data_IF_440530432277
#
_entry.id   IF_440530432277
#
_cell.length_a   1.000
_cell.length_b   1.000
_cell.length_c   1.000
_cell.angle_alpha   90.00
_cell.angle_beta   90.00
_cell.angle_gamma   90.00
#
_symmetry.space_group_name_H-M   'P 1'
#
loop_
_entity.id
_entity.type
_entity.pdbx_description
1 polymer ?
#
# COMPACT_ATOMS: atom_id res chain seq x y z
N UNK A 1 -18.59 20.02 79.16
CA UNK A 1 -20.44 20.95 79.15
C UNK A 1 -20.18 21.22 77.72
N UNK A 2 -21.27 20.97 77.56
CA UNK A 2 -21.98 19.61 77.06
C UNK A 2 -22.96 18.99 76.11
N UNK A 3 -23.44 18.12 76.16
CA UNK A 3 -24.26 17.63 75.37
C UNK A 3 -26.15 17.87 75.70
N UNK A 4 -27.09 17.57 74.99
CA UNK A 4 -28.55 17.78 75.25
C UNK A 4 -29.45 18.91 75.18
N UNK A 5 -30.81 19.37 74.41
CA UNK A 5 -31.56 19.48 74.94
C UNK A 5 -32.77 19.03 73.63
N UNK A 6 -33.32 18.38 74.06
CA UNK A 6 -34.48 18.48 73.42
C UNK A 6 -35.75 19.26 73.24
N UNK A 7 -36.56 18.99 72.22
CA UNK A 7 -37.93 19.68 71.47
C UNK A 7 -38.19 18.67 70.59
N UNK A 8 -39.83 18.81 70.89
CA UNK A 8 -40.78 18.15 70.69
C UNK A 8 -41.16 16.98 69.54
N UNK A 9 -42.09 16.12 70.11
CA UNK A 9 -42.63 15.50 69.14
C UNK A 9 -44.54 16.21 68.58
N UNK A 10 -44.12 16.41 67.58
CA UNK A 10 -45.48 17.23 66.95
C UNK A 10 -46.78 16.23 66.07
N UNK A 11 -47.51 16.47 66.80
CA UNK A 11 -49.14 15.82 65.98
C UNK A 11 -49.28 14.92 64.86
N UNK A 12 -50.15 13.60 64.91
CA UNK A 12 -50.28 13.27 63.80
C UNK A 12 -51.16 13.78 62.80
N UNK A 13 -50.17 13.36 61.32
CA UNK A 13 -51.49 14.19 60.41
C UNK A 13 -52.25 12.52 59.89
N UNK A 14 -53.78 12.75 60.45
CA UNK A 14 -54.84 12.67 59.37
C UNK A 14 -54.94 11.86 57.87
N UNK A 15 -55.23 10.67 57.61
CA UNK A 15 -55.16 10.69 56.00
C UNK A 15 -56.24 11.62 55.22
N UNK A 16 -55.78 12.66 54.60
CA UNK A 16 -56.71 13.22 53.82
C UNK A 16 -56.91 11.98 52.43
N UNK A 17 -58.56 11.60 52.12
CA UNK A 17 -58.66 10.94 50.93
C UNK A 17 -58.66 11.69 49.56
N UNK A 18 -57.62 11.74 49.12
CA UNK A 18 -56.80 11.61 47.72
C UNK A 18 -55.99 11.64 47.34
N UNK A 19 -56.70 9.77 46.77
CA UNK A 19 -56.03 9.14 46.19
C UNK A 19 -55.91 9.38 44.32
N UNK A 20 -55.08 10.79 44.21
CA UNK A 20 -54.58 10.39 43.01
C UNK A 20 -54.03 9.23 42.30
N UNK A 21 -54.91 8.44 41.59
CA UNK A 21 -54.80 7.18 40.51
C UNK A 21 -53.55 7.75 39.69
N UNK A 22 -52.25 7.46 40.55
CA UNK A 22 -51.19 7.57 39.12
C UNK A 22 -51.39 6.19 37.79
N UNK A 23 -52.25 5.92 38.18
CA UNK A 23 -52.58 4.92 36.69
C UNK A 23 -53.06 5.58 35.61
N UNK A 24 -53.17 6.50 35.94
CA UNK A 24 -54.62 7.82 34.58
C UNK A 24 -53.44 8.27 33.34
N UNK A 25 -52.67 9.14 33.89
CA UNK A 25 -52.09 10.19 32.90
C UNK A 25 -50.56 9.66 32.52
N UNK A 26 -49.66 8.27 32.47
CA UNK A 26 -48.73 8.53 31.49
C UNK A 26 -48.65 7.11 30.80
N UNK A 27 -48.85 6.69 29.63
CA UNK A 27 -48.67 5.58 28.90
C UNK A 27 -47.19 5.26 28.92
N UNK A 28 -46.38 5.24 29.77
CA UNK A 28 -45.17 4.73 29.21
C UNK A 28 -44.91 3.83 28.28
N UNK A 29 -45.85 3.09 27.53
CA UNK A 29 -45.06 2.66 26.25
C UNK A 29 -45.08 3.37 25.11
N UNK A 30 -46.16 4.41 25.22
CA UNK A 30 -46.43 5.23 24.17
C UNK A 30 -45.13 6.22 23.91
N UNK A 31 -44.59 6.56 25.33
CA UNK A 31 -43.23 7.63 25.14
C UNK A 31 -42.38 7.08 24.40
N UNK A 32 -42.20 5.53 24.30
CA UNK A 32 -40.76 5.14 23.78
C UNK A 32 -41.21 4.30 22.05
N UNK A 33 -42.61 4.98 21.44
CA UNK A 33 -43.19 4.39 20.36
C UNK A 33 -42.35 5.15 19.03
N UNK A 34 -42.30 4.66 18.47
CA UNK A 34 -41.26 5.43 17.08
C UNK A 34 -41.86 6.36 16.27
N UNK A 35 -43.24 6.27 16.65
CA UNK A 35 -44.26 7.40 16.41
C UNK A 35 -44.17 8.55 17.28
N UNK A 36 -43.98 8.01 19.11
CA UNK A 36 -44.23 9.59 19.72
C UNK A 36 -42.34 9.78 19.54
N UNK A 37 -41.14 8.73 18.89
CA UNK A 37 -40.21 9.28 18.77
C UNK A 37 -40.00 10.58 17.05
N UNK A 38 -40.59 10.24 16.61
CA UNK A 38 -40.74 11.61 15.10
C UNK A 38 -41.80 12.83 15.65
N UNK A 39 -42.32 12.16 17.06
CA UNK A 39 -42.74 13.33 16.81
C UNK A 39 -42.30 14.35 17.22
N UNK A 40 -41.29 13.95 18.41
CA UNK A 40 -40.35 14.70 19.54
C UNK A 40 -39.35 15.19 18.68
N UNK A 41 -38.62 14.36 17.52
CA UNK A 41 -37.87 14.57 17.00
C UNK A 41 -38.60 16.22 16.11
N UNK A 42 -39.75 16.29 15.38
CA UNK A 42 -40.26 17.02 14.56
C UNK A 42 -40.81 18.16 15.44
N UNK A 43 -41.31 17.61 16.66
CA UNK A 43 -41.36 19.48 17.41
C UNK A 43 -39.83 20.16 17.64
N UNK A 44 -38.70 19.34 18.12
CA UNK A 44 -37.27 19.83 18.45
C UNK A 44 -36.99 20.51 17.23
N UNK A 45 -37.56 20.15 15.81
CA UNK A 45 -36.84 21.17 14.96
C UNK A 45 -37.85 22.14 14.81
N UNK A 46 -38.62 22.85 15.42
CA UNK A 46 -39.62 23.67 15.10
C UNK A 46 -41.14 23.10 13.97
N UNK A 47 -41.14 21.95 14.33
CA UNK A 47 -42.26 21.73 13.75
C UNK A 47 -42.87 22.11 12.67
N UNK A 48 -43.99 22.59 12.02
CA UNK A 48 -44.54 22.57 10.80
C UNK A 48 -44.20 24.41 10.47
N UNK A 49 -43.42 25.02 11.17
CA UNK A 49 -42.30 26.52 11.25
C UNK A 49 -41.40 26.27 10.32
N UNK A 50 -40.60 25.11 10.42
CA UNK A 50 -39.67 25.02 10.28
C UNK A 50 -39.08 23.63 9.29
N UNK A 51 -40.62 22.82 9.45
CA UNK A 51 -40.45 21.46 8.25
C UNK A 51 -41.12 21.69 7.12
N UNK A 52 -42.54 22.64 7.80
CA UNK A 52 -43.98 22.03 7.29
C UNK A 52 -45.05 20.82 7.49
N UNK A 53 -45.86 20.62 7.01
CA UNK A 53 -46.88 19.81 7.37
C UNK A 53 -46.04 18.64 7.01
N UNK A 54 -46.05 17.52 7.03
CA UNK A 54 -45.60 16.18 6.74
C UNK A 54 -46.63 15.53 5.53
N UNK A 55 -46.17 15.67 4.56
CA UNK A 55 -46.82 15.11 3.20
C UNK A 55 -47.22 13.63 3.00
N UNK A 56 -46.28 12.28 3.50
CA UNK A 56 -46.46 11.39 3.89
C UNK A 56 -46.46 10.89 5.33
N UNK A 57 -46.87 10.00 5.79
CA UNK A 57 -46.16 9.10 7.14
C UNK A 57 -46.74 7.76 7.08
N UNK A 58 -45.52 6.72 7.32
CA UNK A 58 -45.53 5.72 8.03
C UNK A 58 -45.35 5.83 8.88
N UNK A 59 -46.73 5.02 9.40
CA UNK A 59 -46.71 4.94 11.20
C UNK A 59 -45.32 4.48 11.54
N UNK A 60 -44.93 5.03 13.09
CA UNK A 60 -43.58 4.65 13.49
C UNK A 60 -42.21 4.54 12.89
N UNK A 61 -42.65 4.87 10.92
CA UNK A 61 -41.31 4.71 10.53
C UNK A 61 -40.75 5.82 10.03
N UNK A 62 -41.50 6.62 9.33
CA UNK A 62 -40.80 7.53 8.57
C UNK A 62 -41.68 8.61 8.02
N UNK A 63 -41.79 10.06 8.67
CA UNK A 63 -42.44 10.97 8.00
C UNK A 63 -41.39 11.99 6.90
N UNK A 64 -42.57 12.39 5.68
CA UNK A 64 -41.70 13.10 4.25
C UNK A 64 -42.07 14.19 4.27
N UNK A 65 -41.74 15.27 3.94
CA UNK A 65 -41.78 16.99 3.85
C UNK A 65 -42.03 17.63 2.41
N UNK A 66 -42.61 18.38 1.94
CA UNK A 66 -42.52 19.33 0.73
C UNK A 66 -41.46 19.71 0.77
N UNK A 67 -40.35 20.33 1.19
CA UNK A 67 -38.90 20.46 1.66
C UNK A 67 -37.78 19.68 1.19
N UNK A 68 -38.17 18.44 0.86
CA UNK A 68 -37.41 17.58 0.45
C UNK A 68 -36.79 17.09 1.67
N UNK A 69 -36.89 17.00 2.62
CA UNK A 69 -36.53 17.00 4.29
C UNK A 69 -37.73 15.19 4.63
N UNK A 70 -36.58 14.44 5.19
CA UNK A 70 -37.74 13.31 6.27
C UNK A 70 -37.28 13.32 7.34
N UNK A 71 -38.15 12.71 8.40
CA UNK A 71 -37.83 12.11 9.66
C UNK A 71 -37.75 10.72 9.54
N UNK A 72 -36.72 9.96 9.95
CA UNK A 72 -37.20 8.69 10.04
C UNK A 72 -36.77 7.72 11.15
N UNK A 73 -37.69 6.95 12.01
CA UNK A 73 -37.26 6.10 12.99
C UNK A 73 -36.34 5.38 12.97
N UNK A 74 -35.04 5.05 13.80
CA UNK A 74 -34.19 3.92 13.72
C UNK A 74 -34.17 3.12 15.17
N UNK A 75 -35.26 1.98 14.62
CA UNK A 75 -35.13 0.93 16.08
C UNK A 75 -34.29 0.37 16.90
N UNK A 76 -33.20 0.46 16.29
CA UNK A 76 -32.20 -0.02 16.93
C UNK A 76 -31.43 1.25 18.43
N UNK A 77 -31.36 2.31 17.41
CA UNK A 77 -30.90 3.58 18.36
C UNK A 77 -32.14 4.22 19.00
N UNK A 78 -33.70 3.58 18.79
CA UNK A 78 -34.59 3.86 19.81
C UNK A 78 -34.69 5.47 19.31
N UNK A 79 -34.21 6.03 18.47
CA UNK A 79 -34.42 7.73 18.09
C UNK A 79 -34.47 7.97 16.63
N UNK A 80 -35.21 9.48 16.46
CA UNK A 80 -35.43 9.26 14.99
C UNK A 80 -34.43 10.95 14.39
N UNK A 81 -34.34 10.86 13.31
CA UNK A 81 -33.42 11.16 12.82
C UNK A 81 -33.55 11.79 11.00
N UNK A 82 -33.03 13.36 10.91
CA UNK A 82 -33.32 13.90 9.88
C UNK A 82 -32.49 13.53 9.01
N UNK A 83 -33.10 13.47 7.57
CA UNK A 83 -31.97 14.26 6.35
C UNK A 83 -32.69 14.28 5.19
N UNK A 84 -31.98 15.56 4.57
CA UNK A 84 -32.88 16.73 3.66
C UNK A 84 -31.69 16.84 2.38
N UNK A 85 -32.34 17.69 1.90
CA UNK A 85 -31.84 18.26 0.32
C UNK A 85 -31.15 17.02 -0.40
N UNK A 86 -29.87 17.35 -1.24
CA UNK A 86 -29.25 16.06 -1.90
C UNK A 86 -28.53 15.03 -1.78
N UNK A 87 -28.63 14.68 0.10
CA UNK A 87 -28.63 13.99 0.63
C UNK A 87 -30.22 13.04 0.52
N UNK A 88 -30.87 13.86 1.27
CA UNK A 88 -32.67 13.11 0.88
C UNK A 88 -32.54 12.44 -0.52
N UNK A 89 -32.11 13.28 -1.43
CA UNK A 89 -32.56 12.61 -2.84
C UNK A 89 -31.87 11.60 -3.33
N UNK A 90 -30.21 11.58 -2.82
CA UNK A 90 -29.56 10.68 -3.04
C UNK A 90 -30.02 9.29 -2.67
N UNK A 91 -30.13 9.53 -1.29
CA UNK A 91 -31.13 7.95 -0.66
C UNK A 91 -32.43 7.40 -0.91
N UNK A 92 -33.21 8.47 -1.40
CA UNK A 92 -33.81 8.18 -2.26
C UNK A 92 -33.80 7.57 -3.21
N UNK A 93 -32.37 7.46 -4.35
CA UNK A 93 -31.95 7.21 -5.33
C UNK A 93 -31.44 5.64 -5.04
N UNK A 94 -30.94 5.55 -3.97
CA UNK A 94 -30.31 4.15 -3.17
C UNK A 94 -31.49 3.33 -2.94
N UNK A 95 -32.90 3.78 -2.71
CA UNK A 95 -33.76 2.66 -2.26
C UNK A 95 -34.26 3.15 -0.98
N UNK A 96 -33.83 4.21 -0.93
CA UNK A 96 -34.37 4.56 1.07
C UNK A 96 -34.49 3.54 1.88
N UNK A 97 -35.79 3.58 2.78
CA UNK A 97 -35.31 2.63 3.98
C UNK A 97 -35.14 1.24 3.33
N UNK A 98 -35.28 1.10 2.67
CA UNK A 98 -34.68 -0.38 2.01
C UNK A 98 -33.24 -0.84 1.69
N UNK A 99 -32.48 0.43 1.42
CA UNK A 99 -31.30 0.42 1.08
C UNK A 99 -30.31 0.80 2.80
N UNK A 100 -30.69 1.77 3.37
CA UNK A 100 -30.63 2.12 4.96
C UNK A 100 -31.30 2.67 5.59
N UNK A 101 -31.29 2.98 7.34
CA UNK A 101 -31.60 3.45 8.34
C UNK A 101 -30.79 4.53 8.68
N UNK A 102 -31.11 5.65 8.80
CA UNK A 102 -29.72 6.69 9.17
C UNK A 102 -29.69 6.63 10.77
N UNK A 103 -28.61 6.93 11.11
CA UNK A 103 -28.03 6.64 12.91
C UNK A 103 -27.48 8.44 13.05
N UNK A 104 -27.55 9.52 12.01
CA UNK A 104 -27.11 10.81 12.32
C UNK A 104 -28.03 11.40 11.78
N UNK A 105 -28.23 12.82 12.55
CA UNK A 105 -28.81 13.80 11.73
C UNK A 105 -28.07 14.24 10.43
N UNK A 106 -28.70 15.18 9.72
CA UNK A 106 -27.53 15.56 8.94
C UNK A 106 -26.77 16.86 9.49
N UNK A 107 -25.00 16.00 9.68
CA UNK A 107 -24.15 16.84 10.17
C UNK A 107 -23.58 17.56 8.99
N UNK A 108 -22.69 18.64 9.63
CA UNK A 108 -21.42 19.37 9.11
C UNK A 108 -20.37 18.29 8.90
N UNK A 109 -19.57 18.23 7.94
CA UNK A 109 -18.17 17.27 7.87
C UNK A 109 -17.24 18.42 8.86
N UNK A 110 -16.23 17.25 9.52
CA UNK A 110 -15.11 18.44 10.26
C UNK A 110 -14.18 19.67 9.57
N UNK A 111 -14.42 19.27 8.28
CA UNK A 111 -13.24 19.97 7.45
C UNK A 111 -14.01 21.78 6.93
N UNK A 112 -15.53 21.54 7.61
CA UNK A 112 -16.38 22.46 7.38
C UNK A 112 -16.97 22.72 5.86
N UNK A 113 -16.57 21.92 4.93
CA UNK A 113 -16.89 22.27 3.67
C UNK A 113 -18.29 20.91 3.27
N UNK A 114 -18.54 19.90 3.67
CA UNK A 114 -19.52 19.44 3.60
C UNK A 114 -20.44 18.88 3.98
N UNK A 115 -21.54 17.76 3.86
CA UNK A 115 -22.43 17.46 4.82
C UNK A 115 -22.62 15.80 5.04
N UNK A 116 -23.40 15.29 5.82
CA UNK A 116 -22.73 13.45 6.14
C UNK A 116 -24.79 13.33 6.94
N UNK A 117 -24.60 11.99 6.69
CA UNK A 117 -24.95 11.30 7.29
C UNK A 117 -25.18 9.83 7.12
N UNK A 118 -24.66 9.15 8.91
CA UNK A 118 -24.33 7.53 8.39
C UNK A 118 -25.38 7.00 8.83
N UNK A 119 -25.23 5.49 8.11
CA UNK A 119 -26.64 4.87 8.29
C UNK A 119 -26.12 3.28 8.30
N UNK A 120 -27.26 2.80 8.73
CA UNK A 120 -27.14 1.16 8.97
C UNK A 120 -25.79 0.74 10.15
N UNK A 121 -26.57 1.02 11.13
CA UNK A 121 -25.30 0.90 12.24
C UNK A 121 -23.70 1.49 12.14
N UNK A 122 -23.91 2.51 11.47
CA UNK A 122 -22.45 3.45 11.00
C UNK A 122 -21.97 2.37 9.80
N UNK A 123 -22.15 1.60 9.17
CA UNK A 123 -21.60 0.67 8.18
C UNK A 123 -21.89 1.39 6.65
N UNK A 124 -22.45 2.51 6.68
CA UNK A 124 -22.88 3.15 5.28
C UNK A 124 -23.03 4.87 5.82
N UNK A 125 -22.03 5.70 4.63
CA UNK A 125 -22.45 7.16 4.60
C UNK A 125 -23.02 7.50 3.28
N UNK A 126 -23.81 8.49 3.59
CA UNK A 126 -23.45 9.87 2.15
C UNK A 126 -23.21 10.91 2.85
N UNK A 127 -22.68 11.25 2.00
CA UNK A 127 -21.45 12.75 1.63
C UNK A 127 -22.17 13.33 0.84
N UNK A 128 -22.32 14.56 0.88
CA UNK A 128 -22.57 15.90 -0.10
C UNK A 128 -21.44 17.03 0.12
N UNK A 129 -20.96 17.79 -0.66
CA UNK A 129 -20.14 18.85 -1.10
C UNK A 129 -20.86 19.73 -2.09
N UNK A 130 -20.74 20.85 -2.38
CA UNK A 130 -21.36 21.98 -3.28
C UNK A 130 -20.92 21.53 -4.45
N UNK A 131 -19.14 21.05 -4.68
CA UNK A 131 -18.71 20.78 -5.53
C UNK A 131 -19.03 19.20 -6.40
N UNK A 132 -19.26 18.24 -5.36
CA UNK A 132 -19.26 17.18 -5.60
C UNK A 132 -20.44 16.36 -5.81
N UNK A 133 -21.74 17.36 -5.45
CA UNK A 133 -22.89 16.97 -4.92
C UNK A 133 -22.76 15.43 -4.01
N UNK A 134 -24.09 14.70 -3.70
CA UNK A 134 -24.31 13.53 -2.82
C UNK A 134 -23.84 12.46 -3.39
N UNK A 135 -23.01 11.56 -2.58
CA UNK A 135 -22.39 10.16 -2.86
C UNK A 135 -22.57 9.07 -2.19
N UNK A 136 -22.83 7.88 -1.91
CA UNK A 136 -22.71 6.85 -1.19
C UNK A 136 -21.81 6.19 -0.84
N UNK A 137 -20.97 5.60 0.34
CA UNK A 137 -19.93 4.72 0.37
C UNK A 137 -20.23 3.65 1.82
N UNK A 138 -20.17 2.91 1.19
CA UNK A 138 -20.28 1.72 2.86
C UNK A 138 -19.61 0.26 2.35
N UNK A 139 -19.85 -0.24 3.65
CA UNK A 139 -18.59 -1.63 3.86
C UNK A 139 -17.27 -1.36 3.75
N UNK A 140 -16.07 -2.39 3.57
CA UNK A 140 -14.84 -1.98 3.58
C UNK A 140 -14.50 -0.79 2.93
N UNK A 141 -14.86 -0.26 2.22
CA UNK A 141 -14.36 0.44 1.45
C UNK A 141 -14.42 2.05 2.12
N UNK A 142 -15.48 2.33 2.89
CA UNK A 142 -15.50 2.81 3.86
C UNK A 142 -14.91 2.94 5.27
N UNK A 143 -14.99 1.69 5.47
CA UNK A 143 -13.88 1.37 6.88
C UNK A 143 -12.36 2.05 6.02
N UNK A 144 -11.84 1.57 5.23
CA UNK A 144 -10.50 2.41 4.33
C UNK A 144 -10.73 3.51 4.78
N UNK A 145 -11.26 4.56 4.19
CA UNK A 145 -11.08 5.63 3.88
C UNK A 145 -11.57 6.11 5.37
N UNK A 146 -12.24 5.87 5.83
CA UNK A 146 -12.12 6.17 7.48
C UNK A 146 -10.69 6.23 8.28
N UNK A 147 -10.72 5.01 8.00
CA UNK A 147 -8.84 4.77 8.61
C UNK A 147 -7.52 5.75 8.65
N UNK A 148 -7.59 6.21 6.96
CA UNK A 148 -6.68 6.91 6.25
C UNK A 148 -7.68 8.64 6.61
N UNK A 149 -8.38 8.82 7.39
CA UNK A 149 -8.90 10.40 7.93
C UNK A 149 -9.94 10.93 7.07
N UNK A 150 -11.44 10.00 6.55
CA UNK A 150 -12.10 10.54 5.81
C UNK A 150 -11.77 11.90 5.01
N UNK A 151 -12.50 12.48 4.47
CA UNK A 151 -12.54 13.62 4.16
C UNK A 151 -11.44 14.86 3.92
N UNK A 152 -10.18 14.78 4.97
CA UNK A 152 -9.22 15.27 5.49
C UNK A 152 -8.22 14.28 5.01
N UNK A 153 -8.67 13.26 4.52
CA UNK A 153 -7.49 12.36 3.71
C UNK A 153 -6.86 13.11 2.64
N UNK A 154 -6.13 11.85 2.18
CA UNK A 154 -5.90 12.88 0.53
C UNK A 154 -6.41 12.13 -0.39
N UNK A 155 -7.70 11.43 -0.36
CA UNK A 155 -8.69 11.09 -1.53
C UNK A 155 -9.80 12.52 -1.27
N UNK A 156 -9.72 13.06 -0.23
CA UNK A 156 -11.11 13.84 -0.18
C UNK A 156 -12.24 13.45 -0.26
N UNK A 157 -13.64 13.76 -0.96
CA UNK A 157 -14.53 13.41 -0.76
C UNK A 157 -15.48 12.04 -1.96
N UNK A 158 -15.76 11.58 -1.26
CA UNK A 158 -16.51 10.37 -2.62
C UNK A 158 -17.28 11.13 -4.02
N UNK A 159 -16.70 10.57 -4.83
CA UNK A 159 -17.50 11.32 -6.04
C UNK A 159 -18.30 10.70 -7.14
N UNK A 160 -18.24 9.12 -6.44
CA UNK A 160 -19.43 7.89 -6.75
C UNK A 160 -19.93 7.00 -5.80
N UNK A 161 -20.98 6.91 -6.15
CA UNK A 161 -21.38 5.33 -5.36
C UNK A 161 -20.61 3.95 -5.08
N UNK A 162 -20.64 3.45 -4.33
CA UNK A 162 -19.81 2.53 -4.02
C UNK A 162 -20.97 1.64 -5.53
N UNK A 163 -19.87 1.03 -6.48
CA UNK A 163 -20.11 -0.09 -7.52
C UNK A 163 -19.64 -1.17 -7.67
N UNK A 164 -19.83 -1.90 -8.66
CA UNK A 164 -18.86 -3.12 -9.15
C UNK A 164 -18.42 -3.33 -9.77
N UNK A 165 -17.47 -3.69 -9.57
CA UNK A 165 -16.00 -3.44 -11.11
C UNK A 165 -16.36 -3.39 -12.16
N UNK A 166 -15.68 -3.24 -13.31
CA UNK A 166 -16.54 -4.08 -14.80
C UNK A 166 -16.18 -5.90 -14.86
N UNK A 167 -15.05 -6.33 -14.00
CA UNK A 167 -15.02 -7.61 -14.64
C UNK A 167 -15.56 -8.73 -13.75
N UNK A 168 -16.83 -7.87 -12.86
CA UNK A 168 -17.42 -8.43 -11.21
C UNK A 168 -16.63 -9.28 -10.06
N UNK A 169 -15.54 -8.63 -9.88
CA UNK A 169 -14.96 -9.24 -8.88
C UNK A 169 -15.22 -8.56 -7.85
N UNK A 170 -14.60 -6.96 -7.83
CA UNK A 170 -14.40 -5.82 -7.07
C UNK A 170 -15.29 -4.70 -6.73
N UNK A 171 -15.47 -3.96 -6.23
CA UNK A 171 -16.22 -3.10 -5.59
C UNK A 171 -15.27 -1.34 -5.69
N UNK A 172 -15.66 -0.22 -5.98
CA UNK A 172 -15.02 0.38 -5.74
C UNK A 172 -15.80 1.71 -5.28
N UNK A 173 -14.78 3.06 -5.31
CA UNK A 173 -15.48 4.63 -5.20
C UNK A 173 -14.09 5.33 -5.65
N UNK A 174 -14.33 5.99 -6.36
CA UNK A 174 -13.99 7.09 -7.04
C UNK A 174 -13.88 8.52 -5.95
N UNK A 175 -12.94 8.97 -5.53
CA UNK A 175 -12.73 10.70 -5.00
C UNK A 175 -12.44 11.59 -5.34
N UNK A 176 -12.46 12.85 -4.62
CA UNK A 176 -12.33 14.24 -5.81
C UNK A 176 -11.06 14.48 -6.31
N UNK A 177 -10.22 13.83 -4.98
CA UNK A 177 -8.85 14.38 -4.99
C UNK A 177 -7.68 13.51 -5.60
N UNK A 178 -8.19 12.84 -7.11
CA UNK A 178 -7.79 11.90 -7.78
C UNK A 178 -7.29 10.79 -7.13
N UNK A 179 -8.18 10.45 -6.03
CA UNK A 179 -8.14 9.00 -5.34
C UNK A 179 -9.34 7.70 -5.41
N UNK A 180 -9.05 6.99 -5.30
CA UNK A 180 -9.56 5.55 -5.24
C UNK A 180 -9.40 4.55 -4.67
N UNK A 181 -11.06 3.35 -3.86
CA UNK A 181 -10.58 2.55 -3.07
C UNK A 181 -11.27 1.57 -4.13
N UNK A 182 -10.16 0.55 -3.95
CA UNK A 182 -11.05 -0.77 -4.50
C UNK A 182 -11.19 -2.10 -3.64
N UNK A 183 -11.66 -2.85 -3.67
CA UNK A 183 -12.32 -3.72 -2.72
C UNK A 183 -12.21 -4.91 -3.49
N UNK A 184 -11.46 -6.39 -3.07
CA UNK A 184 -11.74 -7.49 -3.66
C UNK A 184 -11.73 -8.47 -2.32
N UNK A 185 -13.02 -9.75 -2.45
CA UNK A 185 -12.76 -10.73 -1.41
C UNK A 185 -11.04 -11.04 -0.59
N UNK A 186 -10.45 -11.10 -2.32
CA UNK A 186 -8.82 -11.57 -1.54
C UNK A 186 -8.09 -10.60 -1.53
N UNK A 187 -8.26 -9.40 -1.88
CA UNK A 187 -7.15 -8.47 -1.66
C UNK A 187 -7.58 -7.27 -0.38
N UNK A 188 -9.24 -7.26 -0.05
CA UNK A 188 -9.16 -6.55 1.33
C UNK A 188 -9.31 -4.88 0.46
N UNK A 189 -9.69 -4.19 1.20
CA UNK A 189 -9.79 -2.43 0.71
C UNK A 189 -8.65 -1.68 0.63
N UNK A 190 -8.12 -0.99 -0.63
CA UNK A 190 -7.08 -0.38 -0.54
C UNK A 190 -7.34 1.21 -1.38
N UNK A 191 -6.55 2.09 -0.83
CA UNK A 191 -6.39 3.37 -1.65
C UNK A 191 -5.18 3.29 -2.43
N UNK A 192 -5.81 3.86 -3.92
CA UNK A 192 -4.62 4.42 -4.73
C UNK A 192 -5.34 5.87 -5.52
N UNK A 193 -4.10 6.21 -5.38
CA UNK A 193 -4.35 8.42 -5.58
C UNK A 193 -3.19 9.18 -6.54
N UNK A 194 -3.09 9.83 -7.04
CA UNK A 194 -2.75 11.30 -7.74
C UNK A 194 -1.40 10.55 -8.74
N UNK A 195 -0.49 10.61 -8.90
CA UNK A 195 0.37 9.94 -10.36
C UNK A 195 0.35 8.31 -10.83
N UNK A 196 0.14 7.81 -9.54
CA UNK A 196 -0.16 5.76 -9.70
C UNK A 196 -1.23 5.67 -10.02
N UNK A 197 -2.51 6.42 -9.50
CA UNK A 197 -3.70 6.32 -10.02
C UNK A 197 -3.67 6.73 -11.43
N UNK A 198 -2.92 8.06 -11.64
CA UNK A 198 -3.00 8.50 -12.90
C UNK A 198 -2.76 7.45 -13.87
N UNK A 199 -1.61 6.68 -13.50
CA UNK A 199 -1.04 5.25 -14.46
C UNK A 199 -1.62 4.82 -14.78
N UNK A 200 -2.08 3.84 -13.54
CA UNK A 200 -3.62 2.50 -13.24
C UNK A 200 -3.99 2.64 -14.13
N UNK A 201 -5.34 3.95 -13.88
CA UNK A 201 -5.92 4.52 -14.68
C UNK A 201 -5.96 4.34 -16.16
N UNK A 202 -4.71 5.33 -16.68
CA UNK A 202 -4.27 4.79 -18.25
C UNK A 202 -4.43 3.35 -18.68
N UNK A 203 -3.52 2.83 -17.53
CA UNK A 203 -3.80 0.98 -18.01
C UNK A 203 -4.82 0.35 -18.01
N UNK A 204 -5.86 0.65 -18.10
CA UNK A 204 -7.06 0.03 -18.00
C UNK A 204 -7.73 -0.58 -16.55
N UNK A 205 -7.00 0.39 -15.80
CA UNK A 205 -7.82 0.20 -13.87
C UNK A 205 -7.34 -1.89 -13.66
N UNK A 206 -8.43 -2.22 -13.35
CA UNK A 206 -8.13 -3.68 -12.51
C UNK A 206 -8.17 -4.66 -13.71
N UNK A 207 -8.32 -4.36 -14.74
CA UNK A 207 -8.33 -4.80 -16.05
C UNK A 207 -6.60 -5.07 -16.91
N UNK A 208 -5.98 -3.90 -16.07
CA UNK A 208 -4.37 -3.87 -16.52
C UNK A 208 -3.94 -5.49 -16.22
N UNK A 209 -2.93 -5.53 -16.72
CA UNK A 209 -1.48 -6.60 -16.00
C UNK A 209 -1.70 -6.22 -14.50
N UNK A 210 -1.75 -5.50 -14.56
CA UNK A 210 -1.15 -5.63 -12.56
C UNK A 210 -2.50 -5.88 -11.67
N UNK A 211 -3.92 -6.16 -12.32
CA UNK A 211 -4.80 -6.40 -11.69
C UNK A 211 -5.18 -5.08 -10.34
N UNK A 212 -5.86 -5.71 -9.62
CA UNK A 212 -5.98 -4.93 -8.00
C UNK A 212 -4.90 -4.41 -7.25
N UNK A 213 -5.25 -3.02 -6.51
CA UNK A 213 -4.51 -3.31 -5.32
C UNK A 213 -4.20 -3.94 -4.08
N UNK A 214 -2.92 -4.44 -4.01
CA UNK A 214 -2.88 -5.30 -2.87
C UNK A 214 -2.53 -4.49 -1.60
N UNK A 215 -1.78 -3.09 -1.50
CA UNK A 215 -1.76 -1.89 -0.07
C UNK A 215 -2.28 -1.00 -1.04
N UNK A 216 -2.03 -0.09 0.64
CA UNK A 216 -2.11 1.32 0.25
C UNK A 216 -0.97 2.02 -0.41
N UNK A 217 -0.52 3.36 -0.64
CA UNK A 217 0.47 4.32 -1.07
C UNK A 217 1.37 3.59 -0.01
N UNK A 218 2.38 3.63 -0.35
CA UNK A 218 3.43 3.33 1.03
C UNK A 218 4.71 4.33 0.68
N UNK A 219 5.60 4.86 2.09
CA UNK A 219 7.15 5.06 1.03
C UNK A 219 7.72 4.27 0.42
N UNK A 220 8.49 4.55 -0.44
CA UNK A 220 9.52 4.05 -1.31
C UNK A 220 10.73 4.28 -0.92
N UNK A 221 12.13 4.00 -1.73
CA UNK A 221 13.54 4.16 -1.61
C UNK A 221 13.64 5.96 -2.38
N UNK A 222 14.94 6.07 -1.70
CA UNK A 222 15.00 7.47 -2.26
C UNK A 222 13.86 8.50 -2.41
N UNK A 223 13.03 8.66 -1.57
CA UNK A 223 12.08 9.71 -1.65
C UNK A 223 10.75 9.23 -2.60
N UNK A 224 10.35 7.88 -2.83
CA UNK A 224 9.26 7.30 -3.98
C UNK A 224 8.29 7.36 -2.85
N UNK A 225 7.33 7.01 -3.96
CA UNK A 225 6.20 6.01 -3.18
C UNK A 225 5.78 5.20 -4.07
N UNK A 226 5.30 4.20 -3.29
CA UNK A 226 4.46 2.76 -4.75
C UNK A 226 3.53 2.52 -3.96
N UNK A 227 2.34 1.50 -4.83
CA UNK A 227 1.32 0.75 -4.81
C UNK A 227 1.84 -0.20 -5.28
N UNK A 228 1.57 -1.73 -4.42
CA UNK A 228 1.66 -3.03 -5.06
C UNK A 228 0.08 -3.65 -5.47
N UNK A 229 0.34 -3.82 -6.46
CA UNK A 229 -0.78 -4.62 -7.48
C UNK A 229 -0.60 -6.10 -7.38
N UNK A 230 -1.69 -7.08 -7.62
CA UNK A 230 -1.36 -8.35 -7.77
C UNK A 230 -0.47 -9.39 -8.42
N UNK A 231 -0.29 -8.27 -9.68
CA UNK A 231 1.18 -9.07 -10.23
C UNK A 231 1.69 -7.75 -10.89
N UNK A 232 1.96 -6.78 -10.09
CA UNK A 232 3.37 -5.72 -9.70
C UNK A 232 3.32 -4.35 -9.34
N UNK A 233 3.56 -3.53 -9.52
CA UNK A 233 3.75 -2.02 -8.82
C UNK A 233 3.61 -1.12 -9.74
N UNK A 234 3.48 -0.08 -9.04
CA UNK A 234 3.61 1.30 -9.69
C UNK A 234 4.68 2.13 -8.74
N UNK A 235 5.80 2.56 -9.12
CA UNK A 235 6.50 3.31 -8.54
C UNK A 235 6.94 4.82 -8.93
N UNK A 236 6.62 5.50 -8.12
CA UNK A 236 6.69 7.03 -8.09
C UNK A 236 7.72 7.96 -7.55
N UNK A 237 8.72 8.90 -8.22
CA UNK A 237 9.55 10.04 -7.71
C UNK A 237 9.03 10.91 -8.52
N UNK A 238 8.98 12.44 -7.37
CA UNK A 238 8.93 13.80 -8.42
C UNK A 238 9.41 13.83 -9.19
N UNK A 239 11.16 13.78 -9.86
CA UNK A 239 11.54 13.69 -10.68
C UNK A 239 11.23 12.99 -12.23
N UNK A 240 10.76 12.00 -11.54
CA UNK A 240 10.42 10.67 -12.92
C UNK A 240 8.95 10.54 -13.17
N UNK A 241 8.16 10.62 -12.43
CA UNK A 241 6.40 10.61 -12.30
C UNK A 241 6.32 8.90 -11.95
N UNK A 242 5.30 8.09 -12.15
CA UNK A 242 4.63 7.24 -11.92
C UNK A 242 5.29 6.16 -13.53
N UNK A 243 6.09 4.53 -12.93
CA UNK A 243 6.09 3.90 -13.69
C UNK A 243 5.87 2.48 -13.02
N UNK A 244 5.30 1.60 -13.49
CA UNK A 244 5.07 0.04 -13.98
C UNK A 244 5.53 -0.90 -14.25
N UNK A 245 5.81 -1.52 -12.69
CA UNK A 245 6.73 -2.85 -13.43
C UNK A 245 5.91 -4.18 -12.82
N UNK A 246 6.25 -4.99 -13.44
CA UNK A 246 5.48 -6.48 -12.96
C UNK A 246 7.02 -7.34 -11.98
N UNK A 247 8.24 -7.36 -12.56
CA UNK A 247 9.37 -7.78 -12.01
C UNK A 247 10.65 -7.05 -12.53
N UNK A 248 11.65 -7.24 -12.21
CA UNK A 248 12.70 -6.75 -12.77
C UNK A 248 13.77 -8.24 -12.83
N UNK A 249 14.08 -8.14 -14.12
CA UNK A 249 15.13 -9.61 -14.30
C UNK A 249 17.09 -8.89 -14.22
N UNK A 250 17.80 -9.54 -13.94
CA UNK A 250 19.23 -9.29 -14.13
C UNK A 250 20.00 -10.22 -14.40
N UNK A 251 20.21 -9.93 -15.94
CA UNK A 251 21.38 -10.82 -16.56
C UNK A 251 22.45 -10.18 -16.20
N UNK A 252 23.27 -11.33 -15.99
CA UNK A 252 24.76 -11.55 -16.50
C UNK A 252 25.09 -11.47 -17.60
N UNK A 253 25.66 -10.70 -18.49
CA UNK A 253 25.96 -10.73 -20.22
C UNK A 253 27.30 -11.08 -20.42
N UNK A 254 28.24 -10.78 -19.71
CA UNK A 254 29.73 -10.70 -20.58
C UNK A 254 30.63 -10.68 -19.58
N UNK A 255 32.13 -10.86 -20.19
CA UNK A 255 33.21 -10.60 -19.41
C UNK A 255 34.04 -9.75 -20.36
N UNK A 256 34.90 -8.28 -20.32
CA UNK A 256 35.92 -8.00 -21.02
C UNK A 256 37.01 -8.23 -20.34
N UNK A 257 37.99 -8.49 -21.01
CA UNK A 257 39.56 -8.24 -20.62
C UNK A 257 40.67 -6.96 -20.83
N UNK A 258 40.90 -6.48 -20.06
CA UNK A 258 41.55 -5.46 -20.63
C UNK A 258 43.00 -5.61 -20.68
N UNK A 259 43.09 -6.62 -19.73
CA UNK A 259 44.92 -6.99 -19.77
C UNK A 259 44.79 -8.38 -19.62
N UNK A 260 46.13 -8.93 -19.66
CA UNK A 260 46.05 -10.73 -19.26
C UNK A 260 47.42 -10.80 -18.87
N UNK A 261 47.87 -11.84 -17.92
CA UNK A 261 49.25 -12.19 -17.55
C UNK A 261 50.75 -12.40 -18.64
N UNK A 262 50.72 -10.98 -18.95
CA UNK A 262 52.01 -10.59 -19.75
C UNK A 262 53.45 -11.56 -19.80
N UNK A 263 53.62 -12.67 -18.28
CA UNK A 263 54.83 -13.04 -18.14
C UNK A 263 55.41 -14.11 -18.12
N UNK A 264 54.72 -15.43 -19.04
CA UNK A 264 54.76 -16.71 -19.36
C UNK A 264 55.19 -16.84 -20.53
N UNK A 265 55.69 -17.29 -21.64
CA UNK A 265 55.36 -17.27 -23.03
C UNK A 265 55.09 -18.79 -23.29
N UNK A 266 54.62 -19.53 -22.54
CA UNK A 266 53.85 -21.08 -23.13
C UNK A 266 52.64 -21.29 -22.71
N UNK A 267 51.91 -20.63 -21.88
CA UNK A 267 50.15 -20.65 -22.18
C UNK A 267 49.74 -19.21 -22.31
N UNK A 268 49.68 -18.91 -23.12
CA UNK A 268 48.99 -16.79 -23.21
C UNK A 268 48.25 -16.83 -23.08
N UNK A 269 46.94 -17.52 -22.67
CA UNK A 269 45.29 -17.20 -22.84
C UNK A 269 44.94 -17.71 -21.26
N UNK A 270 44.44 -16.56 -20.55
CA UNK A 270 43.81 -16.56 -19.37
C UNK A 270 42.13 -17.47 -19.45
N UNK A 271 42.34 -18.30 -18.18
CA UNK A 271 40.51 -19.15 -18.28
C UNK A 271 40.30 -18.44 -16.95
N UNK A 272 39.40 -17.48 -17.54
CA UNK A 272 38.51 -16.46 -16.24
C UNK A 272 37.56 -17.03 -16.18
N UNK A 273 37.17 -17.21 -15.10
CA UNK A 273 35.70 -17.14 -14.99
C UNK A 273 35.12 -16.12 -13.64
N UNK A 274 33.36 -16.13 -13.36
CA UNK A 274 33.30 -14.96 -13.13
C UNK A 274 32.46 -15.61 -11.66
N UNK A 275 32.31 -15.64 -10.42
CA UNK A 275 31.23 -15.99 -9.88
C UNK A 275 30.35 -14.66 -9.33
N UNK A 276 28.94 -14.56 -8.90
CA UNK A 276 28.24 -13.62 -8.87
C UNK A 276 27.30 -14.19 -7.93
N UNK A 277 27.91 -12.75 -6.69
CA UNK A 277 26.84 -13.05 -5.67
C UNK A 277 26.33 -12.09 -5.73
N UNK A 278 24.50 -12.32 -5.56
CA UNK A 278 23.68 -11.37 -5.69
C UNK A 278 22.73 -11.11 -4.37
N UNK A 279 22.60 -10.18 -3.46
CA UNK A 279 21.70 -9.84 -2.71
C UNK A 279 20.97 -8.95 -2.83
N UNK A 280 19.64 -9.59 -2.39
CA UNK A 280 18.58 -8.17 -2.27
C UNK A 280 17.84 -8.79 -0.70
N UNK A 281 16.80 -7.41 -0.60
CA UNK A 281 16.44 -8.04 0.44
C UNK A 281 15.20 -9.12 0.74
N UNK A 282 14.82 -9.76 -0.50
CA UNK A 282 14.07 -10.96 -1.00
C UNK A 282 15.39 -12.31 -0.83
N UNK A 283 16.69 -12.35 -1.54
CA UNK A 283 16.96 -13.21 -2.05
C UNK A 283 18.44 -13.26 -1.38
N UNK A 284 19.57 -14.50 -1.25
CA UNK A 284 21.25 -14.11 -1.21
C UNK A 284 20.93 -15.15 -2.35
N UNK A 285 21.61 -15.21 -3.39
CA UNK A 285 22.21 -16.24 -4.61
C UNK A 285 23.39 -16.24 -4.92
N UNK A 286 23.87 -17.38 -5.58
CA UNK A 286 24.85 -17.19 -5.93
C UNK A 286 25.07 -18.01 -7.12
N UNK A 287 25.66 -17.44 -8.29
CA UNK A 287 26.04 -17.89 -9.43
C UNK A 287 27.02 -18.06 -10.15
N UNK A 288 27.45 -18.53 -10.82
CA UNK A 288 28.84 -18.67 -11.86
C UNK A 288 28.77 -19.03 -13.28
N UNK A 289 29.52 -18.36 -14.40
CA UNK A 289 29.53 -18.66 -15.08
C UNK A 289 30.59 -19.77 -15.67
N UNK A 290 30.48 -20.08 -16.96
CA UNK A 290 31.60 -21.55 -17.56
C UNK A 290 32.60 -20.61 -17.24
N UNK A 291 33.54 -21.94 -18.06
CA UNK A 291 34.94 -21.21 -18.07
C UNK A 291 35.33 -20.67 -18.98
N UNK A 292 35.81 -19.62 -19.34
CA UNK A 292 36.19 -18.61 -20.82
C UNK A 292 37.53 -19.21 -20.81
N UNK A 293 37.93 -20.07 -21.81
CA UNK A 293 38.86 -20.48 -22.53
C UNK A 293 39.63 -19.08 -22.84
N UNK A 294 40.78 -19.37 -23.14
CA UNK A 294 41.74 -18.66 -23.86
C UNK A 294 41.09 -16.70 -24.48
N UNK A 295 41.78 -16.27 -22.93
CA UNK A 295 41.16 -14.82 -23.26
C UNK A 295 41.56 -13.88 -22.97
N UNK A 296 42.30 -13.27 -24.04
CA UNK A 296 42.97 -12.54 -25.17
C UNK A 296 42.86 -11.53 -24.76
N UNK A 297 43.51 -10.29 -24.00
CA UNK A 297 43.84 -9.06 -24.17
C UNK A 297 43.06 -8.13 -25.06
N UNK A 298 41.66 -7.38 -24.86
CA UNK A 298 40.95 -6.53 -26.10
C UNK A 298 39.56 -7.55 -26.15
N UNK A 299 39.75 -9.17 -25.72
CA UNK A 299 38.61 -9.47 -26.36
C UNK A 299 37.50 -9.25 -25.33
N UNK A 300 36.24 -10.02 -25.92
CA UNK A 300 35.06 -9.77 -25.24
C UNK A 300 34.51 -11.56 -25.01
N UNK A 301 33.84 -12.08 -24.11
CA UNK A 301 32.97 -13.30 -23.59
C UNK A 301 31.66 -12.81 -23.58
N UNK A 302 30.77 -12.67 -24.69
CA UNK A 302 29.12 -12.99 -24.01
C UNK A 302 28.45 -13.26 -23.40
N UNK A 303 27.62 -13.52 -22.36
CA UNK A 303 26.96 -14.66 -21.38
C UNK A 303 25.33 -13.96 -21.84
N UNK A 304 24.77 -15.18 -21.04
CA UNK A 304 23.45 -15.02 -21.16
C UNK A 304 23.21 -15.50 -19.69
N UNK A 305 23.28 -15.12 -18.34
CA UNK A 305 22.64 -16.13 -17.36
C UNK A 305 21.88 -15.02 -15.99
N UNK A 306 20.51 -15.42 -15.62
CA UNK A 306 19.66 -15.05 -15.22
C UNK A 306 19.73 -14.95 -13.77
N UNK A 307 20.26 -13.51 -12.79
CA UNK A 307 21.61 -13.76 -11.69
C UNK A 307 20.06 -13.30 -10.31
N UNK A 308 19.16 -12.85 -11.21
CA UNK A 308 18.26 -11.81 -10.48
C UNK A 308 16.43 -11.71 -11.16
N UNK A 309 15.70 -12.34 -10.48
CA UNK A 309 14.29 -11.99 -10.90
C UNK A 309 13.39 -11.87 -9.56
N UNK A 310 12.76 -10.42 -9.54
CA UNK A 310 11.72 -10.12 -8.29
C UNK A 310 11.60 -8.80 -8.43
N UNK A 311 11.34 -8.15 -7.18
CA UNK A 311 11.01 -6.66 -6.99
C UNK A 311 11.88 -5.91 -7.07
N UNK A 312 12.07 -4.76 -7.37
CA UNK A 312 12.88 -3.86 -7.65
C UNK A 312 12.69 -2.89 -6.50
N UNK A 313 13.51 -3.77 -5.35
CA UNK A 313 13.87 -3.42 -3.73
C UNK A 313 15.17 -2.92 -3.51
N UNK A 314 16.04 -2.79 -4.35
CA UNK A 314 17.18 -2.64 -4.66
C UNK A 314 18.47 -4.05 -4.38
N UNK A 315 19.84 -4.08 -4.91
CA UNK A 315 20.46 -5.32 -5.00
C UNK A 315 21.85 -4.89 -5.06
N UNK A 316 22.76 -5.40 -4.16
CA UNK A 316 24.00 -5.66 -4.54
C UNK A 316 24.25 -6.87 -5.49
N UNK A 317 25.53 -7.01 -6.48
CA UNK A 317 26.03 -7.77 -7.04
C UNK A 317 27.31 -7.48 -6.82
N UNK A 318 28.20 -8.57 -6.13
CA UNK A 318 29.54 -8.48 -5.77
C UNK A 318 29.75 -9.96 -7.16
N UNK A 319 30.97 -9.57 -8.20
CA UNK A 319 31.23 -10.32 -9.59
C UNK A 319 32.95 -10.33 -8.98
N UNK A 320 33.03 -11.64 -8.48
CA UNK A 320 34.76 -12.06 -8.11
C UNK A 320 35.30 -12.90 -9.34
N UNK A 321 36.32 -12.53 -9.97
CA UNK A 321 36.60 -12.45 -11.28
C UNK A 321 38.09 -13.68 -10.43
N UNK A 322 37.69 -14.92 -11.10
CA UNK A 322 38.93 -15.97 -10.97
C UNK A 322 39.57 -16.39 -12.23
N UNK A 323 40.62 -17.03 -11.89
CA UNK A 323 41.91 -17.59 -12.78
C UNK A 323 41.53 -19.00 -12.30
N UNK A 324 41.29 -19.74 -13.70
CA UNK A 324 41.15 -21.01 -13.36
C UNK A 324 42.44 -22.19 -13.87
N UNK A 325 43.46 -22.28 -13.52
CA UNK A 325 44.97 -22.64 -13.30
C UNK A 325 44.63 -24.12 -12.45
N UNK A 326 44.44 -24.18 -11.39
CA UNK A 326 44.31 -25.78 -10.74
C UNK A 326 42.61 -25.46 -9.64
N UNK A 327 42.05 -26.58 -9.41
CA UNK A 327 41.40 -26.73 -8.36
C UNK A 327 39.57 -27.02 -9.32
N UNK A 328 38.87 -26.90 -8.38
CA UNK A 328 37.44 -26.94 -8.40
C UNK A 328 36.49 -25.92 -8.32
N UNK A 329 36.38 -25.17 -9.74
CA UNK A 329 35.11 -23.68 -9.31
C UNK A 329 34.38 -23.83 -8.56
N UNK A 330 33.81 -24.70 -8.34
CA UNK A 330 32.45 -24.93 -7.53
C UNK A 330 32.76 -24.54 -5.69
N UNK A 331 34.02 -25.28 -5.57
CA UNK A 331 33.94 -24.68 -4.00
C UNK A 331 34.29 -23.53 -4.00
N UNK A 332 34.67 -22.29 -4.94
CA UNK A 332 34.82 -21.09 -4.46
C UNK A 332 33.64 -20.88 -4.58
N UNK A 333 32.68 -20.70 -5.38
CA UNK A 333 31.16 -20.58 -5.13
C UNK A 333 30.28 -20.97 -3.63
N UNK A 334 30.72 -22.19 -3.09
CA UNK A 334 30.21 -22.81 -1.83
C UNK A 334 30.81 -21.41 -0.67
N UNK A 335 31.92 -21.09 -0.83
CA UNK A 335 32.65 -20.15 0.23
C UNK A 335 31.75 -18.95 -0.16
N UNK A 336 31.72 -18.08 -1.31
CA UNK A 336 31.10 -16.67 -1.49
C UNK A 336 29.49 -17.12 -1.16
N UNK A 337 28.76 -18.08 -1.32
CA UNK A 337 27.47 -18.56 -1.15
C UNK A 337 27.70 -18.57 0.63
N UNK A 338 28.16 -18.86 1.16
CA UNK A 338 28.46 -18.84 2.28
C UNK A 338 28.48 -17.54 3.33
N UNK A 339 29.43 -16.64 2.74
CA UNK A 339 29.21 -14.90 2.83
C UNK A 339 28.13 -14.34 2.30
N UNK A 340 27.70 -14.89 1.17
CA UNK A 340 26.58 -13.61 1.25
C UNK A 340 25.37 -14.05 1.69
N UNK A 341 24.87 -15.16 2.14
CA UNK A 341 24.05 -15.50 3.38
C UNK A 341 24.24 -14.97 4.14
N UNK A 342 25.33 -15.27 5.11
CA UNK A 342 25.46 -14.40 6.35
C UNK A 342 25.41 -13.00 6.62
N UNK A 343 25.88 -12.36 5.51
CA UNK A 343 25.45 -10.89 5.10
C UNK A 343 24.16 -10.58 4.93
N UNK A 344 23.60 -11.41 3.95
CA UNK A 344 21.69 -11.22 3.74
C UNK A 344 21.18 -11.44 5.30
N UNK A 345 21.44 -12.40 6.01
CA UNK A 345 20.72 -12.72 7.53
C UNK A 345 20.82 -11.62 8.02
N UNK A 346 22.29 -11.26 8.39
CA UNK A 346 22.72 -10.19 9.28
C UNK A 346 22.17 -8.86 8.69
N UNK A 347 21.63 -8.28 7.36
CA UNK A 347 20.79 -7.06 7.02
C UNK A 347 19.23 -7.70 7.19
N UNK A 348 18.56 -8.38 6.79
CA UNK A 348 17.65 -8.86 7.04
C UNK A 348 17.01 -8.90 8.63
N UNK A 349 18.02 -9.11 9.83
CA UNK A 349 17.96 -9.10 10.75
C UNK A 349 17.92 -7.95 11.72
N UNK A 350 18.79 -6.63 10.65
CA UNK A 350 18.51 -5.52 11.29
C UNK A 350 17.67 -4.54 10.74
N UNK A 351 17.26 -4.83 9.73
CA UNK A 351 15.70 -4.56 8.94
C UNK A 351 14.67 -4.81 9.67
N UNK A 352 14.65 -6.31 10.73
CA UNK A 352 13.43 -6.66 11.07
C UNK A 352 12.53 -7.35 10.28
N UNK A 353 12.99 -8.04 8.81
CA UNK A 353 12.51 -8.37 7.79
C UNK A 353 12.59 -9.68 8.40
N UNK A 354 11.36 -10.67 8.81
CA UNK A 354 11.34 -11.85 9.04
C UNK A 354 10.80 -12.80 7.68
N UNK A 355 11.43 -14.25 7.16
CA UNK A 355 10.93 -14.52 6.02
C UNK A 355 9.60 -14.53 5.86
N UNK A 356 8.77 -13.67 5.51
CA UNK A 356 7.39 -13.40 4.91
C UNK A 356 6.97 -14.36 4.24
N UNK A 357 6.18 -15.15 4.42
CA UNK A 357 5.12 -15.74 3.30
C UNK A 357 3.85 -14.34 3.85
N UNK A 358 3.59 -13.68 2.84
CA UNK A 358 2.84 -12.90 3.12
C UNK A 358 2.77 -11.51 2.86
N UNK A 359 1.70 -10.08 2.35
CA UNK A 359 2.26 -8.92 1.51
C UNK A 359 3.28 -7.91 2.16
N UNK A 360 3.15 -7.87 3.66
CA UNK A 360 3.61 -6.67 4.43
C UNK A 360 4.82 -6.41 4.62
N UNK A 361 5.85 -6.97 3.81
CA UNK A 361 7.80 -5.95 3.78
C UNK A 361 6.99 -4.63 3.26
N UNK A 362 6.25 -4.22 2.79
CA UNK A 362 7.02 -2.72 1.78
C UNK A 362 6.30 -1.18 2.91
N UNK A 363 5.57 -1.68 4.29
CA UNK A 363 6.04 -0.66 5.16
C UNK A 363 7.61 -0.23 5.79
N UNK A 364 8.41 -0.90 5.87
CA UNK A 364 9.66 -0.45 6.88
C UNK A 364 11.02 -0.07 5.78
N UNK A 365 10.38 -0.63 4.35
CA UNK A 365 11.73 -0.42 3.48
C UNK A 365 12.62 0.80 3.17
N UNK A 366 11.38 1.91 3.14
CA UNK A 366 12.38 3.35 2.30
C UNK A 366 14.05 3.58 3.04
N UNK A 367 13.91 3.81 4.24
CA UNK A 367 14.67 4.43 4.71
C UNK A 367 16.01 3.54 4.99
N UNK A 368 15.40 2.47 4.61
CA UNK A 368 16.74 1.16 5.83
C UNK A 368 17.54 0.54 4.66
N UNK A 369 16.83 0.64 3.39
CA UNK A 369 17.42 0.26 2.53
C UNK A 369 18.80 0.81 1.84
N UNK A 370 18.38 1.84 1.99
CA UNK A 370 19.67 2.88 1.25
C UNK A 370 20.62 2.88 2.39
N UNK A 371 20.67 2.91 3.69
CA UNK A 371 22.10 2.42 4.29
C UNK A 371 22.27 1.06 4.60
N UNK A 372 21.98 -0.03 4.08
CA UNK A 372 21.77 -1.19 4.31
C UNK A 372 22.28 -2.11 3.19
N UNK A 373 22.29 -1.63 1.73
CA UNK A 373 22.80 -2.30 0.56
C UNK A 373 23.89 -2.23 0.28
N UNK A 374 24.53 -0.67 0.68
CA UNK A 374 26.26 -0.32 0.57
C UNK A 374 26.82 -0.44 1.60
N UNK A 375 26.22 -1.12 2.67
CA UNK A 375 26.91 -1.80 3.57
C UNK A 375 27.07 -3.15 3.59
N UNK A 376 26.39 -3.90 2.79
CA UNK A 376 26.28 -5.19 2.43
C UNK A 376 27.22 -5.56 1.64
N UNK A 377 27.32 -4.59 0.56
CA UNK A 377 28.64 -5.09 -0.72
C UNK A 377 29.74 -4.44 -0.08
N UNK A 378 29.99 -3.65 1.07
CA UNK A 378 31.12 -3.57 1.44
C UNK A 378 31.34 -4.64 2.69
N UNK A 379 30.84 -5.06 3.18
CA UNK A 379 30.73 -6.53 4.10
C UNK A 379 31.05 -8.13 3.08
N UNK A 380 30.94 -7.92 1.92
CA UNK A 380 30.82 -8.81 1.51
C UNK A 380 32.77 -8.72 0.37
N UNK A 381 32.95 -7.64 0.40
CA UNK A 381 34.11 -7.37 -0.25
C UNK A 381 35.32 -7.11 1.24
N UNK A 382 35.14 -7.41 1.79
CA UNK A 382 36.29 -7.62 3.07
C UNK A 382 35.74 -8.96 3.67
N UNK A 383 35.26 -9.81 3.26
CA UNK A 383 34.95 -11.42 3.99
C UNK A 383 35.74 -12.12 2.57
N UNK A 384 35.69 -11.81 1.91
CA UNK A 384 35.97 -12.44 0.20
C UNK A 384 37.66 -12.47 0.55
N UNK A 385 38.75 -13.27 0.89
CA UNK A 385 40.13 -13.22 0.92
C UNK A 385 40.32 -14.43 1.03
N UNK A 386 40.57 -15.07 -0.74
CA UNK A 386 39.98 -16.60 -1.22
C UNK A 386 41.26 -17.13 -1.76
N UNK A 387 42.63 -16.60 -1.40
CA UNK A 387 43.36 -17.67 -1.59
C UNK A 387 44.22 -17.43 -3.00
N UNK A 388 45.47 -18.02 -3.68
CA UNK A 388 45.91 -17.61 -4.85
C UNK A 388 45.38 -17.57 -6.08
N UNK A 389 44.12 -18.15 -6.39
CA UNK A 389 43.68 -18.39 -8.08
C UNK A 389 42.59 -16.88 -8.14
N UNK A 390 42.46 -15.99 -7.10
CA UNK A 390 41.68 -14.80 -7.11
C UNK A 390 42.34 -13.79 -7.66
N UNK A 391 41.78 -13.77 -9.14
CA UNK A 391 42.30 -11.72 -9.59
C UNK A 391 41.34 -10.35 -9.04
N UNK A 392 40.29 -10.74 -8.66
CA UNK A 392 39.78 -10.02 -7.92
C UNK A 392 38.54 -9.86 -7.70
N UNK A 393 37.72 -8.70 -6.76
CA UNK A 393 36.31 -8.69 -7.31
C UNK A 393 35.54 -7.57 -7.08
N UNK A 394 34.86 -6.74 -7.46
CA UNK A 394 33.62 -5.66 -7.66
C UNK A 394 32.67 -5.69 -7.23
N UNK A 395 32.27 -5.02 -5.91
CA UNK A 395 31.15 -4.92 -5.92
C UNK A 395 30.11 -3.77 -6.61
N UNK A 396 28.82 -4.02 -7.02
CA UNK A 396 27.94 -3.19 -7.60
C UNK A 396 26.75 -2.43 -6.56
N UNK A 397 26.13 -1.48 -6.39
CA UNK A 397 24.88 -1.17 -5.56
C UNK A 397 24.02 -0.78 -6.90
N UNK A 398 23.19 -1.24 -7.15
CA UNK A 398 21.90 -1.03 -7.80
C UNK A 398 20.96 -0.55 -6.77
N UNK A 399 20.46 0.77 -6.69
CA UNK A 399 19.21 1.22 -5.78
C UNK A 399 18.24 0.63 -6.74
N UNK A 400 16.68 0.70 -5.66
CA UNK A 400 15.88 0.28 -6.12
C UNK A 400 15.10 1.20 -7.11
N UNK A 401 15.51 2.10 -6.72
CA UNK A 401 15.03 3.74 -8.19
C UNK A 401 16.27 3.24 -9.57
N UNK A 402 17.13 3.02 -9.27
CA UNK A 402 18.15 2.89 -10.27
C UNK A 402 17.24 1.35 -11.17
N UNK A 403 17.09 0.63 -10.13
CA UNK A 403 16.59 -1.06 -10.63
C UNK A 403 15.55 -0.53 -11.72
N UNK A 404 14.59 -0.08 -11.30
CA UNK A 404 13.10 1.02 -12.18
C UNK A 404 13.38 1.44 -12.85
N UNK A 405 14.49 2.76 -13.07
CA UNK A 405 14.73 3.43 -14.22
C UNK A 405 15.62 2.54 -15.46
N UNK A 406 16.25 1.50 -14.79
CA UNK A 406 17.26 0.71 -15.65
C UNK A 406 16.23 -0.41 -16.65
N UNK A 407 15.14 -1.02 -15.36
CA UNK A 407 14.44 -1.84 -16.78
C UNK A 407 13.72 -0.98 -17.51
N UNK A 408 12.87 0.27 -17.02
CA UNK A 408 11.99 0.91 -17.96
C UNK A 408 12.04 1.53 -18.86
N UNK A 409 13.18 2.66 -18.56
CA UNK A 409 13.70 3.72 -19.34
C UNK A 409 15.11 3.74 -19.80
N UNK A 410 16.09 2.83 -19.84
CA UNK A 410 17.52 2.87 -19.64
C UNK A 410 17.51 2.02 -21.01
N UNK A 411 17.72 2.09 -22.09
CA UNK A 411 18.27 1.73 -23.35
C UNK A 411 19.27 0.83 -22.68
N UNK A 412 19.65 -0.50 -23.58
CA UNK A 412 20.76 -0.86 -23.58
C UNK A 412 22.15 -0.57 -24.03
N UNK A 413 23.58 -0.04 -23.51
CA UNK A 413 24.75 0.28 -24.41
C UNK A 413 25.24 -1.64 -25.13
N UNK A 414 25.85 -1.10 -25.58
CA UNK A 414 26.97 -2.30 -26.06
C UNK A 414 28.54 -2.07 -26.10
N UNK A 415 29.00 -2.98 -25.69
CA UNK A 415 30.27 -2.71 -25.14
C UNK A 415 31.17 -4.17 -25.68
N UNK A 416 31.57 -3.45 -27.32
CA UNK A 416 32.46 -4.84 -27.84
C UNK A 416 31.49 -6.35 -27.78
N UNK A 417 29.78 -5.99 -28.43
CA UNK A 417 29.38 -7.08 -28.47
C UNK A 417 28.33 -7.46 -27.21
N UNK A 418 28.92 -6.80 -25.93
CA UNK A 418 28.06 -7.28 -24.98
C UNK A 418 27.43 -6.12 -24.56
N UNK A 419 25.82 -6.65 -24.71
CA UNK A 419 24.49 -5.48 -24.02
C UNK A 419 24.46 -5.40 -22.86
N UNK A 420 24.76 -4.21 -21.56
CA UNK A 420 24.88 -3.45 -20.81
C UNK A 420 23.92 -2.71 -20.11
N UNK A 421 23.56 -2.77 -19.03
CA UNK A 421 23.24 -1.30 -18.42
C UNK A 421 23.82 -1.05 -16.93
N UNK A 422 24.19 -1.97 -16.37
CA UNK A 422 25.21 -1.89 -15.23
C UNK A 422 26.43 -2.32 -15.56
N UNK A 423 27.52 -2.19 -14.94
CA UNK A 423 28.61 -2.95 -15.36
C UNK A 423 29.86 -2.98 -14.03
N UNK A 424 30.48 -3.51 -13.95
CA UNK A 424 31.84 -3.34 -12.52
C UNK A 424 32.61 -2.26 -12.61
N UNK A 425 33.43 -2.06 -11.63
CA UNK A 425 34.78 -1.58 -11.50
C UNK A 425 35.51 -2.33 -12.13
N UNK A 426 36.60 -1.92 -12.68
CA UNK A 426 37.49 -2.75 -13.09
C UNK A 426 38.42 -3.48 -11.85
N UNK A 427 38.21 -5.17 -12.20
CA UNK A 427 38.66 -5.91 -11.56
C UNK A 427 40.39 -6.47 -11.87
N UNK A 428 41.30 -6.32 -10.83
CA UNK A 428 42.26 -5.95 -11.53
C UNK A 428 43.74 -6.91 -10.38
N UNK A 429 44.28 -8.25 -10.82
CA UNK A 429 44.92 -8.70 -9.75
C UNK A 429 46.04 -9.85 -10.55
N UNK A 430 46.98 -10.25 -10.29
CA UNK A 430 48.23 -11.03 -10.92
C UNK A 430 48.60 -10.81 -12.41
N UNK A 431 48.27 -9.35 -12.83
CA UNK A 431 48.74 -9.38 -14.03
C UNK A 431 47.40 -9.04 -14.70
N UNK A 432 46.45 -9.58 -14.71
CA UNK A 432 44.74 -9.73 -14.98
C UNK A 432 44.02 -8.82 -15.19
N UNK A 433 43.38 -8.11 -16.06
CA UNK A 433 42.42 -7.10 -15.54
C UNK A 433 41.06 -6.78 -16.34
N UNK A 434 40.24 -7.22 -16.04
CA UNK A 434 38.47 -7.17 -16.65
C UNK A 434 37.49 -7.03 -15.78
N UNK A 435 36.54 -6.48 -16.65
CA UNK A 435 34.86 -6.18 -16.35
C UNK A 435 34.06 -6.88 -16.29
N UNK A 436 33.02 -7.54 -16.10
CA UNK A 436 31.55 -7.85 -16.03
C UNK A 436 30.56 -7.09 -16.29
N UNK A 437 29.79 -7.25 -17.03
CA UNK A 437 28.82 -6.56 -17.65
C UNK A 437 26.97 -7.48 -17.10
N UNK A 438 26.16 -6.58 -16.56
CA UNK A 438 24.99 -6.99 -16.63
C UNK A 438 23.92 -6.24 -17.06
N UNK A 439 23.23 -6.97 -17.73
CA UNK A 439 21.87 -6.48 -18.52
C UNK A 439 20.08 -6.39 -17.30
N UNK A 440 19.63 -5.12 -17.40
CA UNK A 440 18.41 -5.22 -16.39
C UNK A 440 17.04 -4.78 -17.35
N UNK A 441 15.88 -5.47 -17.19
CA UNK A 441 14.61 -5.75 -18.30
C UNK A 441 13.89 -5.79 -17.40
N UNK A 442 12.59 -4.94 -18.24
CA UNK A 442 10.88 -5.59 -17.44
C UNK A 442 10.83 -7.31 -17.31
N UNK A 443 10.36 -7.72 -16.51
CA UNK A 443 9.56 -9.63 -16.33
C UNK A 443 8.33 -9.38 -17.33
#
# INVERSE_FOLDING_TARGET
MPDTHRVPAGTPLTPGTGRIKISDRIKLPALISGEGNLRRKYDALGGAAALGEPVSKEEGKIWTFANGSCLCYNPDMFAAFEIHGDIYAKWLALGGMAWGIPCTDETGTPDGVGRFNHFNANTASIYWTPATGAAGIWGLIREKWAQIGWERSALGYPVTDESGTPDGVGRFNHFSNAGSVYWTPGTGAHAVYGDIRARWEAMGWETSYLGYPVSDEVDFAEGGRANEFQNGGIYWWSDTGAIDLRDVVVHYTGLYCFGETDWDQSSSADEPYVIMGVTSPQVATVHRSGIYNDVDAGESRPDLIEVYRGRPYGMNICAVVMENDFGDPDKYKEDIQNVVMGVHAAGTLALGLIPVVGPVIAAVAGPALKTLMPSIGGAINNALNLGDDRIGSSSITVSAKQMVLLAARTPNTDFHGIGYKVESGLVSGSGASYKAYFGVIPA
#
